data_IF_458070121678
#
_entry.id   IF_458070121678
#
_cell.length_a   1.000
_cell.length_b   1.000
_cell.length_c   1.000
_cell.angle_alpha   90.00
_cell.angle_beta   90.00
_cell.angle_gamma   90.00
#
_symmetry.space_group_name_H-M   'P 1'
#
loop_
_entity.id
_entity.type
_entity.pdbx_description
1 polymer ?
#
# COMPACT_ATOMS: atom_id res chain seq x y z
N UNK A 1 -4.20 -12.91 -2.14
CA UNK A 1 -4.55 -11.79 -2.15
C UNK A 1 -4.40 -11.18 -0.98
N UNK A 2 -3.08 -10.30 -1.28
CA UNK A 2 -2.72 -9.99 0.26
C UNK A 2 -3.71 -8.99 1.27
N UNK A 3 -3.94 -9.23 1.91
CA UNK A 3 -4.50 -8.83 3.27
C UNK A 3 -3.75 -7.58 4.12
N UNK A 4 -4.52 -6.12 3.26
CA UNK A 4 -4.19 -4.71 3.92
C UNK A 4 -5.95 -4.16 3.77
N UNK A 5 -5.73 -2.89 5.25
CA UNK A 5 -6.85 -2.35 5.60
C UNK A 5 -6.80 -0.83 4.81
N UNK A 6 -7.29 -0.72 3.75
CA UNK A 6 -7.13 0.76 3.04
C UNK A 6 -7.62 1.73 3.71
N UNK A 7 -8.95 1.57 5.54
CA UNK A 7 -9.87 2.52 5.72
C UNK A 7 -8.63 3.00 6.66
N UNK A 8 -8.13 1.78 7.69
CA UNK A 8 -6.80 2.10 8.65
C UNK A 8 -5.42 2.68 8.13
N UNK A 9 -5.38 3.61 7.62
CA UNK A 9 -4.05 4.13 7.18
C UNK A 9 -2.87 5.11 8.16
N UNK A 10 -2.06 5.26 8.43
CA UNK A 10 -1.17 6.12 9.51
C UNK A 10 -1.03 7.28 8.40
N UNK A 11 -2.04 8.31 8.62
CA UNK A 11 -1.73 9.74 8.17
C UNK A 11 -0.79 10.40 8.92
N UNK A 12 0.11 11.30 8.31
CA UNK A 12 1.02 12.26 9.26
C UNK A 12 0.58 13.48 8.56
N UNK A 13 -0.04 13.89 7.73
CA UNK A 13 -0.38 14.84 6.63
C UNK A 13 0.44 15.27 5.31
N UNK A 14 1.92 14.26 5.63
CA UNK A 14 2.55 14.62 4.22
C UNK A 14 3.05 12.77 3.43
N UNK A 15 2.45 11.88 4.19
CA UNK A 15 2.29 10.33 3.57
C UNK A 15 1.25 9.61 4.26
N UNK A 16 0.53 8.64 3.21
CA UNK A 16 -0.14 7.79 4.11
C UNK A 16 0.89 6.48 3.79
N UNK A 17 0.45 5.55 4.86
CA UNK A 17 1.04 4.32 4.84
C UNK A 17 0.35 2.81 4.97
N UNK A 18 0.37 2.48 4.77
CA UNK A 18 -0.53 0.52 4.88
C UNK A 18 0.71 -0.52 4.59
N UNK A 19 0.03 -1.29 5.79
CA UNK A 19 0.44 -2.38 6.49
C UNK A 19 -0.20 -3.57 5.73
N UNK A 20 1.04 -4.29 4.66
CA UNK A 20 0.35 -5.35 3.96
C UNK A 20 0.60 -6.74 4.18
N UNK A 21 -0.16 -7.78 4.63
CA UNK A 21 0.18 -8.88 5.03
C UNK A 21 0.47 -10.32 3.65
N UNK A 22 1.46 -10.73 2.92
CA UNK A 22 1.46 -11.21 1.90
C UNK A 22 0.39 -12.65 2.22
N UNK A 23 0.11 -13.24 1.40
CA UNK A 23 -0.53 -14.66 0.94
C UNK A 23 0.64 -15.06 0.12
N UNK A 24 0.54 -16.29 0.66
CA UNK A 24 1.56 -17.60 -0.44
C UNK A 24 1.50 -17.54 -1.52
N UNK A 25 2.58 -17.01 -2.26
CA UNK A 25 3.15 -16.83 -3.09
C UNK A 25 2.95 -15.81 -4.00
N UNK A 26 2.65 -14.44 -3.10
CA UNK A 26 2.76 -13.51 -3.25
C UNK A 26 3.91 -12.27 -3.78
N UNK A 27 3.88 -11.49 -4.84
CA UNK A 27 5.45 -10.90 -4.82
C UNK A 27 5.36 -9.62 -4.38
N UNK A 28 6.28 -8.79 -3.93
CA UNK A 28 5.75 -7.77 -3.51
C UNK A 28 5.38 -6.46 -4.68
N UNK A 29 5.69 -6.26 -5.03
CA UNK A 29 4.74 -5.99 -6.32
C UNK A 29 3.19 -5.97 -6.94
N UNK A 30 2.88 -7.18 -6.76
CA UNK A 30 1.48 -7.58 -6.72
C UNK A 30 0.98 -6.93 -5.66
N UNK A 31 1.27 -6.88 -4.79
CA UNK A 31 0.87 -6.60 -3.26
C UNK A 31 0.76 -4.79 -3.34
N UNK A 32 1.99 -3.95 -3.90
CA UNK A 32 1.80 -2.93 -4.05
C UNK A 32 0.93 -2.45 -4.86
N UNK A 33 0.73 -3.06 -6.09
CA UNK A 33 -0.48 -3.03 -7.50
C UNK A 33 -1.70 -3.34 -6.68
N UNK A 34 -1.62 -4.13 -5.89
CA UNK A 34 -3.06 -4.10 -5.08
C UNK A 34 -3.54 -3.26 -3.97
N UNK A 35 -2.52 -2.44 -3.19
CA UNK A 35 -2.80 -1.73 -2.61
C UNK A 35 -2.87 -0.34 -3.63
N UNK A 36 -2.47 0.14 -4.26
CA UNK A 36 -2.28 1.16 -5.26
C UNK A 36 -3.93 1.36 -6.13
N UNK A 37 -3.92 0.26 -6.28
CA UNK A 37 -6.08 0.05 -6.72
C UNK A 37 -6.98 0.23 -5.96
N UNK A 38 -6.75 -0.22 -4.73
CA UNK A 38 -7.65 0.09 -3.25
C UNK A 38 -7.66 1.66 -3.33
N UNK A 39 -6.49 2.04 -3.19
CA UNK A 39 -6.12 3.44 -2.78
C UNK A 39 -6.83 4.15 -4.38
N UNK A 40 -7.24 4.05 -5.49
CA UNK A 40 -7.21 4.62 -6.74
C UNK A 40 -9.18 5.02 -6.26
N UNK A 41 -9.48 3.44 -5.80
CA UNK A 41 -11.02 3.49 -5.40
C UNK A 41 -11.72 4.50 -4.63
N UNK A 42 -10.53 4.54 -3.22
CA UNK A 42 -11.15 5.30 -2.25
C UNK A 42 -10.56 6.81 -2.81
N UNK A 43 -9.55 7.67 -3.34
CA UNK A 43 -9.22 8.49 -3.00
C UNK A 43 -9.19 9.04 -4.90
N UNK A 44 -9.47 8.36 -6.02
CA UNK A 44 -9.61 9.03 -7.20
C UNK A 44 -8.56 8.34 -7.93
N UNK A 45 -8.56 8.35 -9.27
CA UNK A 45 -7.29 8.05 -9.94
C UNK A 45 -5.94 8.95 -9.82
N UNK A 46 -6.03 9.57 -9.36
CA UNK A 46 -5.18 11.07 -9.82
C UNK A 46 -4.03 10.43 -8.65
N UNK A 47 -4.49 9.26 -7.45
CA UNK A 47 -3.30 8.92 -6.75
C UNK A 47 -2.09 8.11 -7.35
N UNK A 48 -3.01 7.60 -8.39
CA UNK A 48 -1.41 6.49 -9.06
C UNK A 48 0.09 7.31 -9.60
N UNK A 49 -0.35 8.69 -9.73
CA UNK A 49 0.79 9.13 -10.09
C UNK A 49 1.98 9.74 -8.82
N UNK A 50 0.68 10.06 -8.21
CA UNK A 50 1.91 10.30 -6.41
C UNK A 50 2.85 9.70 -6.11
N UNK A 51 3.74 9.88 -5.60
CA UNK A 51 5.25 8.96 -5.65
C UNK A 51 5.08 8.18 -4.69
N UNK A 52 5.40 6.69 -4.81
CA UNK A 52 4.98 5.56 -4.01
C UNK A 52 6.42 4.99 -3.79
N UNK A 53 6.44 4.56 -2.23
CA UNK A 53 7.34 3.65 -2.06
C UNK A 53 7.11 2.22 -0.90
N UNK A 54 7.73 1.28 -0.83
CA UNK A 54 7.43 -0.11 0.27
C UNK A 54 8.85 -0.40 0.73
N UNK A 55 8.01 -0.81 1.92
CA UNK A 55 8.99 -1.25 2.83
C UNK A 55 8.84 -2.40 3.13
N UNK A 56 10.11 -3.98 2.79
CA UNK A 56 9.64 -5.22 3.14
C UNK A 56 10.33 -5.20 4.75
N UNK A 57 9.71 -5.63 5.72
CA UNK A 57 9.91 -6.21 7.04
C UNK A 57 10.75 -7.13 7.28
N UNK A 58 11.69 -7.52 8.03
CA UNK A 58 12.09 -8.97 8.13
C UNK A 58 11.17 -10.03 8.75
N UNK A 59 9.97 -9.85 8.99
CA UNK A 59 8.66 -10.55 8.98
C UNK A 59 7.84 -10.90 7.83
N UNK A 60 8.53 -10.32 6.61
CA UNK A 60 7.46 -10.54 5.20
C UNK A 60 6.45 -9.55 4.77
N UNK A 61 6.10 -8.73 5.91
CA UNK A 61 5.02 -7.69 5.63
C UNK A 61 5.48 -6.91 4.96
N UNK A 62 4.71 -5.89 4.36
CA UNK A 62 5.05 -4.71 3.19
C UNK A 62 4.35 -3.64 3.56
N UNK A 63 5.19 -2.98 3.93
CA UNK A 63 4.32 -1.62 4.30
C UNK A 63 4.44 -0.90 2.64
N UNK A 64 3.22 -0.42 2.33
CA UNK A 64 2.94 0.50 1.47
C UNK A 64 2.84 1.94 1.62
N UNK A 65 3.82 3.08 0.88
CA UNK A 65 3.59 4.66 1.24
C UNK A 65 3.46 5.22 0.45
N UNK A 66 2.28 5.97 0.39
CA UNK A 66 1.76 7.14 -0.68
C UNK A 66 2.32 8.28 -0.12
N UNK A 67 3.28 9.43 -0.52
CA UNK A 67 3.45 10.66 -0.59
C UNK A 67 2.37 11.71 -0.99
N UNK A 68 2.22 12.43 -0.22
CA UNK A 68 1.22 13.50 -0.88
C UNK A 68 1.88 14.61 -1.75
#
# INVERSE_FOLDING_TARGET
MAQFNIESHIGNGKRLEWLALPDRGETVESIVIAVRRAAMKKFGDAVWFKRWTHVVASNGFVTVQMHA
#
